data_IF_124887863188
#
_entry.id   IF_124887863188
#
_cell.length_a   1.000
_cell.length_b   1.000
_cell.length_c   1.000
_cell.angle_alpha   90.00
_cell.angle_beta   90.00
_cell.angle_gamma   90.00
#
_symmetry.space_group_name_H-M   'P 1'
#
loop_
_entity.id
_entity.type
_entity.pdbx_description
1 polymer ?
#
# COMPACT_ATOMS: atom_id res chain seq x y z
N UNK A 1 16.42 6.10 -28.53
CA UNK A 1 15.63 6.23 -27.49
C UNK A 1 15.33 4.86 -26.85
N UNK A 2 15.87 4.81 -25.64
CA UNK A 2 16.29 3.93 -24.56
C UNK A 2 13.98 3.84 -23.91
N UNK A 3 14.00 2.37 -24.08
CA UNK A 3 12.59 2.34 -22.76
C UNK A 3 12.81 3.02 -21.79
N UNK A 4 12.28 3.79 -21.03
CA UNK A 4 12.15 4.61 -19.83
C UNK A 4 11.20 3.02 -19.10
N UNK A 5 12.32 2.09 -18.33
CA UNK A 5 11.70 1.58 -17.51
C UNK A 5 11.40 1.82 -16.34
N UNK A 6 10.93 1.49 -15.44
CA UNK A 6 10.53 2.11 -14.24
C UNK A 6 9.81 0.95 -13.40
N UNK A 7 10.16 1.02 -11.91
CA UNK A 7 9.70 0.22 -11.20
C UNK A 7 8.30 0.35 -10.13
N UNK A 8 7.60 -0.27 -10.07
CA UNK A 8 6.48 0.09 -9.46
C UNK A 8 6.79 0.40 -7.64
N UNK A 9 6.85 1.13 -7.29
CA UNK A 9 6.66 1.84 -6.33
C UNK A 9 6.61 1.05 -5.03
N UNK A 10 5.71 -0.17 -4.77
CA UNK A 10 5.42 -0.88 -4.26
C UNK A 10 5.92 -2.30 -3.71
N UNK A 11 5.71 -3.03 -5.41
CA UNK A 11 6.08 -4.31 -5.12
C UNK A 11 7.35 -4.22 -6.26
N UNK A 12 8.05 -3.08 -6.60
CA UNK A 12 9.10 -3.18 -7.12
C UNK A 12 9.42 -3.88 -8.79
N UNK A 13 8.01 -4.55 -9.46
CA UNK A 13 8.30 -4.98 -10.29
C UNK A 13 8.16 -3.70 -11.83
N UNK A 14 8.94 -3.76 -12.70
CA UNK A 14 9.22 -3.56 -13.82
C UNK A 14 7.81 -3.00 -14.30
N UNK A 15 7.95 -2.04 -14.99
CA UNK A 15 6.66 -1.02 -15.44
C UNK A 15 7.29 -0.40 -16.67
N UNK A 16 6.37 -0.43 -17.98
CA UNK A 16 6.60 0.46 -19.02
C UNK A 16 6.14 2.19 -18.59
N UNK A 17 6.80 2.88 -18.92
CA UNK A 17 6.68 4.54 -18.67
C UNK A 17 5.09 5.17 -18.77
N UNK A 18 4.71 5.52 -17.85
CA UNK A 18 3.07 5.93 -18.07
C UNK A 18 3.15 7.08 -16.57
N UNK A 19 1.57 7.39 -16.27
CA UNK A 19 1.24 8.33 -15.61
C UNK A 19 1.71 7.92 -14.07
N UNK A 20 1.51 6.56 -13.61
CA UNK A 20 1.23 5.81 -12.43
C UNK A 20 2.36 5.38 -11.89
N UNK A 21 2.64 5.77 -10.48
CA UNK A 21 3.72 5.08 -9.38
C UNK A 21 3.64 3.95 -9.03
N UNK A 22 2.60 3.16 -9.68
CA UNK A 22 2.33 1.65 -9.00
C UNK A 22 1.85 0.69 -10.15
N UNK A 23 2.09 -0.19 -10.66
CA UNK A 23 1.71 -1.46 -11.13
C UNK A 23 0.02 -1.47 -11.74
N UNK A 24 -0.20 -1.84 -12.40
CA UNK A 24 -1.65 -2.34 -12.50
C UNK A 24 -2.24 -3.08 -11.22
N UNK A 25 -1.72 -3.53 -10.51
CA UNK A 25 -2.17 -5.05 -9.97
C UNK A 25 -2.15 -4.25 -8.61
N UNK A 26 -1.13 -3.53 -7.91
CA UNK A 26 -0.66 -3.04 -6.76
C UNK A 26 -2.22 -1.30 -6.87
N UNK A 27 -2.15 -1.15 -8.04
CA UNK A 27 -3.47 0.05 -7.99
C UNK A 27 -4.58 -0.58 -7.61
N UNK A 28 -5.00 -1.39 -8.33
CA UNK A 28 -6.43 -2.08 -7.92
C UNK A 28 -6.79 -3.00 -6.41
N UNK A 29 -5.37 -3.39 -6.30
CA UNK A 29 -5.09 -3.62 -4.79
C UNK A 29 -5.21 -2.44 -3.65
N UNK A 30 -4.64 -1.25 -4.17
CA UNK A 30 -4.76 -0.49 -3.48
C UNK A 30 -6.31 0.19 -3.25
N UNK A 31 -7.05 0.54 -4.24
CA UNK A 31 -8.76 0.97 -4.24
C UNK A 31 -9.38 -0.25 -3.66
N UNK A 32 -8.85 -1.33 -3.34
CA UNK A 32 -9.72 -2.13 -3.18
C UNK A 32 -9.56 -2.25 -1.02
N UNK A 33 -8.41 -1.39 -0.93
CA UNK A 33 -8.02 -1.39 0.53
C UNK A 33 -8.50 -0.26 0.89
N UNK A 34 -8.37 0.80 0.18
CA UNK A 34 -9.28 2.28 0.02
C UNK A 34 -10.42 2.07 0.35
N UNK A 35 -11.67 1.66 -0.64
CA UNK A 35 -12.70 0.96 -0.14
C UNK A 35 -13.05 0.61 1.05
N UNK A 36 -12.70 -0.72 1.52
CA UNK A 36 -13.16 -1.13 2.78
C UNK A 36 -12.63 -0.71 3.78
N UNK A 37 -11.44 0.18 3.99
CA UNK A 37 -11.04 1.13 5.10
C UNK A 37 -12.61 2.17 5.42
N UNK A 38 -12.83 2.79 4.13
CA UNK A 38 -13.77 3.62 3.88
C UNK A 38 -14.95 3.05 4.51
N UNK A 39 -15.09 1.98 4.20
CA UNK A 39 -16.72 1.20 4.99
C UNK A 39 -16.78 1.03 6.26
N UNK A 40 -15.00 0.58 6.87
CA UNK A 40 -14.46 0.07 8.20
C UNK A 40 -13.39 0.74 9.03
N UNK A 41 -13.78 1.77 9.44
CA UNK A 41 -12.92 3.17 9.84
C UNK A 41 -11.99 2.17 10.92
N UNK A 42 -12.23 1.61 11.49
CA UNK A 42 -11.33 1.15 12.80
C UNK A 42 -11.08 -0.19 12.46
N UNK A 43 -10.80 -0.52 11.69
CA UNK A 43 -9.97 -2.31 11.05
C UNK A 43 -8.94 -2.58 11.44
N UNK A 44 -8.48 -3.42 11.85
CA UNK A 44 -6.65 -4.13 12.19
C UNK A 44 -6.06 -4.32 10.28
N UNK A 45 -4.85 -4.24 10.35
CA UNK A 45 -4.20 -4.59 9.33
C UNK A 45 -4.42 -6.38 8.92
N UNK A 46 -4.59 -6.95 10.11
CA UNK A 46 -4.91 -8.44 9.56
C UNK A 46 -6.41 -8.75 8.73
N UNK A 47 -7.28 -7.71 9.47
CA UNK A 47 -8.72 -7.86 9.11
C UNK A 47 -8.50 -7.33 7.32
N UNK A 48 -7.93 -6.31 7.31
CA UNK A 48 -7.65 -6.00 5.88
C UNK A 48 -7.53 -7.15 4.61
N UNK A 49 -5.96 -7.47 5.60
CA UNK A 49 -5.63 -7.96 4.75
C UNK A 49 -6.60 -9.82 4.21
N UNK A 50 -6.64 -10.06 5.39
CA UNK A 50 -8.26 -11.02 5.21
C UNK A 50 -9.41 -10.55 4.28
N UNK A 51 -9.92 -10.13 4.51
CA UNK A 51 -10.97 -9.32 3.43
C UNK A 51 -10.77 -9.16 2.11
N UNK A 52 -9.67 -8.17 1.84
CA UNK A 52 -8.77 -7.97 0.85
C UNK A 52 -8.46 -9.50 -0.21
N UNK A 53 -7.56 -9.96 0.40
CA UNK A 53 -6.97 -11.11 -0.29
C UNK A 53 -5.99 -10.25 -0.40
N UNK A 54 -5.36 -9.37 0.36
CA UNK A 54 -4.23 -8.77 -0.18
C UNK A 54 -2.86 -9.32 1.22
N UNK A 55 -2.14 -9.81 0.70
CA UNK A 55 -1.04 -9.93 1.97
C UNK A 55 -0.31 -8.62 2.86
N UNK A 56 -0.68 -9.09 4.32
CA UNK A 56 -0.36 -8.18 5.57
C UNK A 56 0.62 -7.30 5.46
N UNK A 57 1.86 -7.40 4.89
CA UNK A 57 2.88 -6.99 4.66
C UNK A 57 2.72 -5.80 3.46
N UNK A 58 1.79 -6.29 2.54
CA UNK A 58 1.75 -5.81 1.30
C UNK A 58 0.75 -4.37 1.84
N UNK A 59 0.00 -4.59 2.47
CA UNK A 59 -1.57 -3.75 2.99
C UNK A 59 -0.41 -3.17 4.47
N UNK A 60 0.18 -3.37 4.92
CA UNK A 60 0.89 -2.11 5.82
C UNK A 60 1.80 -1.08 4.87
N UNK A 61 3.06 -1.82 3.69
CA UNK A 61 3.93 -1.29 2.63
C UNK A 61 2.24 -0.03 2.28
N UNK A 62 1.29 -0.08 1.87
CA UNK A 62 0.34 0.42 1.35
C UNK A 62 0.08 1.95 2.04
N UNK A 63 -0.22 1.14 3.80
CA UNK A 63 -0.39 1.86 4.33
C UNK A 63 0.67 2.98 4.96
N UNK A 64 1.88 2.80 4.84
CA UNK A 64 3.14 3.40 4.75
C UNK A 64 3.41 4.69 3.89
N UNK A 65 2.67 4.07 1.83
CA UNK A 65 2.66 4.82 1.49
C UNK A 65 1.92 5.97 1.46
N UNK A 66 0.66 5.90 1.78
CA UNK A 66 -0.61 6.93 1.84
C UNK A 66 -0.46 7.55 2.90
N UNK A 67 0.57 7.31 3.88
CA UNK A 67 0.95 8.26 5.23
C UNK A 67 1.88 9.09 4.96
N UNK A 68 1.79 10.13 4.01
CA UNK A 68 2.31 11.05 3.77
C UNK A 68 3.19 11.78 5.40
N UNK A 69 4.59 11.27 5.09
CA UNK A 69 5.23 11.47 6.87
C UNK A 69 4.60 12.45 7.34
N UNK A 70 4.15 13.62 6.97
CA UNK A 70 4.05 14.96 7.37
C UNK A 70 2.92 14.79 8.50
N UNK A 71 2.11 14.07 8.54
CA UNK A 71 0.67 14.09 9.65
C UNK A 71 0.43 12.70 10.00
N UNK A 72 1.37 12.01 10.70
CA UNK A 72 1.22 10.80 11.48
C UNK A 72 2.32 10.53 12.55
N UNK A 73 2.41 11.40 13.75
CA UNK A 73 2.81 11.00 14.85
C UNK A 73 3.00 9.45 15.04
N UNK A 74 3.54 8.66 14.50
CA UNK A 74 3.40 7.08 14.85
C UNK A 74 3.44 7.39 16.61
N UNK A 75 2.59 6.59 16.88
CA UNK A 75 2.51 6.33 18.78
C UNK A 75 3.61 4.94 18.53
N UNK A 76 4.59 4.84 18.67
CA UNK A 76 6.05 4.30 19.03
C UNK A 76 5.12 3.79 20.11
N UNK A 77 4.62 2.28 20.39
CA UNK A 77 4.62 1.05 21.26
C UNK A 77 5.50 0.13 20.83
N UNK A 78 6.56 0.25 21.59
CA UNK A 78 7.04 -0.47 22.70
C UNK A 78 6.39 -1.93 22.84
N UNK A 79 7.47 -2.65 22.25
CA UNK A 79 7.79 -3.81 22.68
C UNK A 79 9.15 -4.64 22.62
N UNK A 80 9.85 -3.88 23.98
CA UNK A 80 11.02 -4.66 24.54
C UNK A 80 10.48 -6.03 25.22
N UNK A 81 10.92 -7.24 23.93
CA UNK A 81 10.46 -8.21 24.96
C UNK A 81 11.98 -9.13 24.53
#
# INVERSE_FOLDING_TARGET
>A
MGEFIRNCRLCRKQMESGPFMMCTKCLVESDRIRSFITKNPYVSVEEISLATNVSVEKVERMVDLGVNKNNYKRKSKLYNL
#
